data_IF_796942958826
#
_entry.id   IF_796942958826
#
_cell.length_a   1.000
_cell.length_b   1.000
_cell.length_c   1.000
_cell.angle_alpha   90.00
_cell.angle_beta   90.00
_cell.angle_gamma   90.00
#
_symmetry.space_group_name_H-M   'P 1'
#
loop_
_entity.id
_entity.type
_entity.pdbx_description
1 polymer ?
#
# COMPACT_ATOMS: atom_id res chain seq x y z
N UNK A 1 15.07 8.79 23.03
CA UNK A 1 14.56 8.34 22.35
C UNK A 1 13.29 7.20 22.15
N UNK A 2 12.31 7.82 22.03
CA UNK A 2 10.95 7.42 22.13
C UNK A 2 11.06 6.79 20.75
N UNK A 3 10.32 5.20 20.68
CA UNK A 3 10.24 4.47 19.61
C UNK A 3 8.53 3.87 19.48
N UNK A 4 7.73 4.43 18.85
CA UNK A 4 6.61 3.91 18.53
C UNK A 4 6.53 2.93 17.91
N UNK A 5 5.89 1.82 18.56
CA UNK A 5 5.25 0.61 17.65
C UNK A 5 3.93 0.83 16.79
N UNK A 6 4.41 -0.05 16.00
CA UNK A 6 2.97 -0.03 14.67
C UNK A 6 2.22 -0.72 15.66
N UNK A 7 0.67 -0.46 15.24
CA UNK A 7 -0.65 -1.35 15.57
C UNK A 7 -0.45 -3.00 14.90
N UNK A 8 -0.03 -3.09 14.15
CA UNK A 8 0.44 -4.19 13.26
C UNK A 8 1.47 -4.35 12.86
N UNK A 9 2.40 -5.02 12.67
CA UNK A 9 3.81 -5.76 12.36
C UNK A 9 4.02 -6.36 11.10
N UNK A 10 4.10 -6.59 9.92
CA UNK A 10 3.75 -7.41 8.80
C UNK A 10 5.08 -7.88 8.48
N UNK A 11 6.10 -7.29 8.49
CA UNK A 11 7.77 -7.77 7.83
C UNK A 11 7.80 -7.20 6.58
N UNK A 12 6.70 -6.25 6.37
CA UNK A 12 6.87 -5.18 4.84
C UNK A 12 7.98 -4.02 5.39
N UNK A 13 8.03 -3.99 4.06
CA UNK A 13 9.31 -2.90 3.65
C UNK A 13 7.87 -1.32 3.67
N UNK A 14 8.33 -0.29 4.65
CA UNK A 14 7.50 0.55 4.91
C UNK A 14 8.35 1.92 3.89
N UNK A 15 7.77 2.11 2.69
CA UNK A 15 8.13 3.33 1.87
C UNK A 15 7.64 4.78 2.10
N UNK A 16 8.53 5.61 1.83
CA UNK A 16 7.69 7.00 2.12
C UNK A 16 6.85 7.60 1.09
N UNK A 17 6.11 8.65 1.26
CA UNK A 17 5.16 8.78 0.41
C UNK A 17 5.36 10.47 -0.10
N UNK A 18 5.88 10.28 -1.73
CA UNK A 18 6.22 11.54 -1.97
C UNK A 18 5.15 13.20 -1.57
N UNK A 19 5.73 14.15 -1.39
CA UNK A 19 5.09 15.29 -0.86
C UNK A 19 4.52 15.30 0.27
N UNK A 20 4.90 14.18 1.50
CA UNK A 20 4.94 14.12 2.96
C UNK A 20 5.88 13.16 3.47
N UNK A 21 6.44 13.41 4.96
CA UNK A 21 7.09 12.57 5.76
C UNK A 21 6.33 11.68 7.01
N UNK A 22 5.47 11.84 6.94
CA UNK A 22 4.69 11.66 8.42
C UNK A 22 3.94 9.89 8.27
N UNK A 23 3.66 9.86 6.94
CA UNK A 23 2.82 8.58 6.59
C UNK A 23 3.97 7.82 6.06
N UNK A 24 3.89 6.64 5.91
CA UNK A 24 4.27 5.09 5.08
C UNK A 24 3.07 4.85 4.21
N UNK A 25 3.61 3.91 3.16
CA UNK A 25 3.22 3.35 2.73
C UNK A 25 3.86 1.65 2.60
N UNK A 26 3.05 0.39 2.46
CA UNK A 26 3.70 -0.61 1.71
C UNK A 26 2.23 -1.44 1.15
N UNK A 27 2.59 -2.17 0.37
CA UNK A 27 1.69 -3.67 -0.26
C UNK A 27 1.84 -4.83 -0.32
N UNK A 28 1.17 -5.49 -0.26
CA UNK A 28 1.21 -6.67 -0.25
C UNK A 28 2.23 -7.74 -0.77
N UNK A 29 2.88 -7.14 -2.10
CA UNK A 29 3.28 -7.75 -2.84
C UNK A 29 4.01 -6.88 -3.63
N UNK A 30 4.90 -7.13 -5.06
CA UNK A 30 5.39 -6.63 -5.77
C UNK A 30 4.77 -6.52 -7.09
N UNK A 31 3.57 -7.07 -7.34
CA UNK A 31 3.41 -7.39 -8.74
C UNK A 31 2.49 -5.58 -9.04
N UNK A 32 3.09 -5.48 -10.49
CA UNK A 32 2.84 -4.35 -11.10
C UNK A 32 1.91 -4.13 -12.09
N UNK A 33 1.50 -3.49 -12.60
CA UNK A 33 0.28 -3.10 -13.42
C UNK A 33 0.84 -4.00 -14.83
N UNK A 34 2.20 -3.95 -15.20
CA UNK A 34 2.33 -5.31 -15.77
C UNK A 34 2.32 -6.41 -15.77
N UNK A 35 2.32 -6.94 -15.05
CA UNK A 35 1.72 -8.32 -14.39
C UNK A 35 0.86 -8.53 -14.82
N UNK A 36 -0.44 -7.63 -14.70
CA UNK A 36 -1.65 -8.14 -14.72
C UNK A 36 -2.00 -8.91 -15.94
N UNK A 37 -1.63 -8.58 -17.18
CA UNK A 37 -1.58 -9.83 -18.33
C UNK A 37 -1.02 -11.05 -18.01
N UNK A 38 -0.23 -10.73 -17.55
CA UNK A 38 0.46 -12.44 -17.11
C UNK A 38 -0.56 -13.16 -15.74
N UNK A 39 -0.88 -12.44 -14.88
CA UNK A 39 -1.88 -12.91 -14.00
C UNK A 39 -3.49 -13.25 -14.70
N UNK A 40 -4.05 -12.29 -15.97
CA UNK A 40 -5.21 -13.02 -16.68
C UNK A 40 -5.21 -14.49 -17.25
N UNK A 41 -3.69 -15.08 -17.99
CA UNK A 41 -3.52 -16.09 -18.49
C UNK A 41 -3.39 -17.21 -17.03
N UNK A 42 -2.51 -16.92 -15.97
CA UNK A 42 -2.71 -17.81 -14.99
C UNK A 42 -4.12 -17.94 -13.62
N UNK A 43 -5.33 -17.52 -14.30
CA UNK A 43 -6.25 -17.50 -13.98
C UNK A 43 -6.64 -16.37 -12.64
N UNK A 44 -6.00 -15.30 -13.08
CA UNK A 44 -6.38 -14.08 -12.32
C UNK A 44 -5.36 -13.97 -11.39
N UNK A 45 -5.22 -12.43 -10.72
CA UNK A 45 -4.41 -12.21 -9.69
C UNK A 45 -5.26 -12.23 -8.51
N UNK A 46 -4.39 -12.78 -7.44
CA UNK A 46 -5.22 -12.72 -5.81
C UNK A 46 -5.24 -11.44 -5.43
N UNK A 47 -5.16 -10.42 -5.86
CA UNK A 47 -5.11 -8.89 -5.09
C UNK A 47 -4.08 -8.59 -4.29
N UNK A 48 -3.99 -7.06 -4.35
CA UNK A 48 -2.72 -6.29 -2.99
C UNK A 48 -3.73 -5.72 -2.12
N UNK A 49 -2.98 -6.00 -1.07
CA UNK A 49 -3.60 -5.03 0.00
C UNK A 49 -3.10 -3.48 -0.04
N UNK A 50 -2.96 -2.10 0.01
CA UNK A 50 -2.54 -1.56 0.60
C UNK A 50 -2.85 -0.74 1.84
N UNK A 51 -1.42 -0.37 2.55
CA UNK A 51 -1.70 -0.34 4.03
C UNK A 51 -0.87 1.10 4.62
N UNK A 52 -1.41 2.15 4.99
CA UNK A 52 -0.41 3.77 5.30
C UNK A 52 -0.29 3.23 6.81
N UNK A 53 1.07 3.50 7.31
CA UNK A 53 1.87 3.86 8.46
C UNK A 53 1.78 5.15 8.93
N UNK A 54 1.39 5.71 10.57
CA UNK A 54 1.19 6.75 11.12
C UNK A 54 2.77 6.68 11.68
N UNK A 55 3.88 7.24 11.47
CA UNK A 55 4.75 7.80 12.17
C UNK A 55 4.88 8.29 13.87
N UNK A 56 3.97 8.93 13.71
CA UNK A 56 3.82 9.36 15.06
C UNK A 56 3.28 8.98 16.26
N UNK A 57 2.37 8.45 16.12
CA UNK A 57 1.46 7.37 16.28
C UNK A 57 1.76 5.77 16.52
N UNK A 58 2.21 5.45 15.27
CA UNK A 58 2.07 4.12 15.28
C UNK A 58 0.51 3.73 14.85
N UNK A 59 -0.44 3.68 14.02
CA UNK A 59 -1.37 3.97 13.68
C UNK A 59 -1.19 2.97 12.35
N UNK A 60 -2.19 2.13 11.63
CA UNK A 60 -2.22 1.22 10.50
C UNK A 60 -3.44 1.40 10.11
N UNK A 61 -3.29 1.82 8.77
CA UNK A 61 -4.58 1.99 8.11
C UNK A 61 -4.75 1.37 6.65
N UNK A 62 -5.29 0.38 7.27
CA UNK A 62 -6.04 -0.68 5.58
C UNK A 62 -7.55 -0.35 5.12
N UNK A 63 -7.51 0.85 3.99
CA UNK A 63 -8.48 1.29 4.37
C UNK A 63 -9.68 0.58 2.78
N UNK A 64 -8.84 -0.92 2.39
CA UNK A 64 -9.16 -1.40 1.77
C UNK A 64 -9.51 -2.84 2.03
N UNK A 65 -10.71 -3.75 1.79
CA UNK A 65 -10.08 -5.04 1.77
C UNK A 65 -9.73 -5.57 0.93
N UNK A 66 -8.96 -6.70 0.80
CA UNK A 66 -8.03 -7.44 -0.12
C UNK A 66 -9.39 -8.21 -1.22
N UNK A 67 -9.46 -7.77 -2.38
CA UNK A 67 -10.17 -8.51 -3.67
C UNK A 67 -9.54 -8.91 -4.25
N UNK A 68 -10.12 -9.67 -5.41
CA UNK A 68 -9.51 -10.62 -6.41
C UNK A 68 -9.04 -9.73 -7.72
N UNK A 69 -8.12 -9.23 -8.14
CA UNK A 69 -7.79 -9.33 -9.73
C UNK A 69 -7.63 -7.25 -9.04
N UNK A 70 -7.41 -6.62 -7.89
CA UNK A 70 -7.55 -5.74 -7.67
C UNK A 70 -5.71 -5.35 -7.09
N UNK A 71 -5.04 -4.25 -7.43
CA UNK A 71 -3.80 -3.76 -7.52
C UNK A 71 -3.54 -2.06 -6.96
N UNK A 72 -3.01 -1.74 -6.26
CA UNK A 72 -2.94 -0.37 -6.02
C UNK A 72 -1.43 -0.44 -6.53
N UNK A 73 -1.03 1.17 -6.97
CA UNK A 73 0.26 2.10 -7.59
C UNK A 73 0.38 2.65 -6.52
N UNK A 74 1.67 3.12 -6.64
CA UNK A 74 2.28 3.97 -5.63
C UNK A 74 1.46 5.18 -5.33
N UNK A 75 1.92 5.70 -3.91
CA UNK A 75 0.83 6.56 -3.91
C UNK A 75 1.75 7.99 -3.74
N UNK A 76 1.33 9.22 -4.00
CA UNK A 76 1.78 10.54 -3.74
C UNK A 76 0.51 11.13 -2.81
N UNK A 77 0.80 12.11 -1.97
CA UNK A 77 0.57 13.11 -1.17
C UNK A 77 0.55 14.62 -1.89
N UNK A 78 -0.89 15.15 -2.01
CA UNK A 78 -0.89 16.57 -3.08
C UNK A 78 -2.48 17.13 -2.71
N UNK A 79 -2.01 18.18 -2.48
CA UNK A 79 -3.22 19.19 -1.84
C UNK A 79 -3.90 18.34 -0.97
N UNK A 80 -3.39 17.54 0.18
CA UNK A 80 -4.06 17.17 1.77
C UNK A 80 -4.65 16.30 1.39
N UNK A 81 -4.33 15.38 0.16
CA UNK A 81 -4.84 14.28 -0.30
C UNK A 81 -4.11 13.49 -0.59
N UNK A 82 -4.14 11.60 -0.51
CA UNK A 82 -3.62 11.03 -0.88
C UNK A 82 -4.25 10.20 -2.31
N UNK A 83 -3.30 9.98 -3.40
CA UNK A 83 -3.54 9.76 -4.78
C UNK A 83 -3.10 8.61 -4.95
N UNK A 84 -3.51 7.71 -5.99
CA UNK A 84 -3.10 6.69 -6.52
C UNK A 84 -3.86 5.51 -7.08
N UNK A 85 -3.28 5.32 -8.28
CA UNK A 85 -4.16 4.42 -9.04
C UNK A 85 -4.49 2.94 -8.81
N UNK A 86 -6.20 2.56 -8.97
CA UNK A 86 -6.03 0.96 -8.91
C UNK A 86 -6.62 0.67 -9.90
N UNK A 87 -6.19 -1.18 -9.99
CA UNK A 87 -6.37 -1.76 -11.41
C UNK A 87 -7.42 -2.63 -10.70
N UNK A 88 -8.19 -2.98 -11.65
CA UNK A 88 -9.35 -3.93 -11.61
C UNK A 88 -9.65 -4.68 -12.70
#
# INVERSE_FOLDING_TARGET
>A
MKLNRFEVVTGRYIEEILGQSRIGYAMSDTTDFYDMIEWSKKGGYQGSTISFYDYNNGKVYEPFQKQRNVLYGTPVYLKKSFWFLQGD
#
